data_IF_573570008086
#
_entry.id   IF_573570008086
#
_cell.length_a   1.000
_cell.length_b   1.000
_cell.length_c   1.000
_cell.angle_alpha   90.00
_cell.angle_beta   90.00
_cell.angle_gamma   90.00
#
_symmetry.space_group_name_H-M   'P 1'
#
loop_
_entity.id
_entity.type
_entity.pdbx_description
1 polymer ?
#
# COMPACT_ATOMS: atom_id res chain seq x y z
N UNK A 1 91.20 -23.42 14.23
CA UNK A 1 89.71 -23.05 14.11
C UNK A 1 89.13 -22.46 15.26
N UNK A 2 89.35 -21.28 14.70
CA UNK A 2 88.16 -20.11 15.81
C UNK A 2 86.86 -19.80 14.84
N UNK A 3 85.60 -20.53 15.42
CA UNK A 3 84.55 -20.18 15.21
C UNK A 3 84.30 -18.61 15.14
N UNK A 4 83.73 -17.86 14.31
CA UNK A 4 83.05 -16.64 14.09
C UNK A 4 81.69 -17.21 15.02
N UNK A 5 80.86 -16.35 15.49
CA UNK A 5 79.29 -16.48 15.79
C UNK A 5 78.71 -15.23 14.91
N UNK A 6 78.15 -15.39 14.70
CA UNK A 6 77.19 -14.41 13.50
C UNK A 6 76.44 -14.21 14.60
N UNK A 7 76.06 -12.85 14.83
CA UNK A 7 74.92 -12.84 15.72
C UNK A 7 73.56 -12.07 14.67
N UNK A 8 72.95 -12.41 14.28
CA UNK A 8 71.52 -12.25 12.79
C UNK A 8 70.82 -11.44 13.58
N UNK A 9 70.71 -9.91 13.47
CA UNK A 9 70.03 -8.88 13.93
C UNK A 9 68.58 -8.77 13.44
N UNK A 10 67.69 -9.11 13.28
CA UNK A 10 66.39 -9.41 13.73
C UNK A 10 65.82 -7.68 13.06
N UNK A 11 65.77 -7.09 12.57
CA UNK A 11 64.90 -5.97 12.66
C UNK A 11 63.88 -6.12 11.86
N UNK A 12 62.47 -5.77 13.26
CA UNK A 12 60.86 -6.50 12.70
C UNK A 12 60.81 -5.07 11.69
N UNK A 13 60.31 -5.96 10.47
CA UNK A 13 59.52 -4.98 9.66
C UNK A 13 58.56 -4.53 10.20
N UNK A 14 58.37 -2.80 10.55
CA UNK A 14 56.86 -1.94 10.61
C UNK A 14 56.22 -2.78 9.32
N UNK A 15 55.17 -3.61 9.24
CA UNK A 15 54.03 -3.80 8.56
C UNK A 15 53.18 -2.21 8.91
N UNK A 16 53.38 -1.57 7.93
CA UNK A 16 51.91 -0.26 8.20
C UNK A 16 51.05 -1.59 8.01
N UNK A 17 50.42 -0.58 9.17
CA UNK A 17 48.56 -1.50 8.82
C UNK A 17 48.10 -0.12 8.21
N UNK A 18 48.04 -0.35 6.66
CA UNK A 18 47.40 0.57 6.32
C UNK A 18 45.99 0.47 7.29
N UNK A 19 45.57 1.27 7.67
CA UNK A 19 43.90 1.59 8.62
C UNK A 19 43.03 1.65 7.24
N UNK A 20 42.42 0.86 6.31
CA UNK A 20 41.44 0.67 5.92
C UNK A 20 40.00 1.75 6.97
N UNK A 21 40.31 2.64 7.14
CA UNK A 21 39.02 3.91 8.13
C UNK A 21 37.69 3.06 7.17
N UNK A 22 37.36 2.44 7.16
CA UNK A 22 35.63 2.07 6.32
C UNK A 22 34.95 3.35 6.72
N UNK A 23 34.92 3.67 5.45
CA UNK A 23 33.91 5.11 5.22
C UNK A 23 32.45 4.74 6.36
N UNK A 24 32.52 5.31 7.11
CA UNK A 24 31.24 5.54 8.14
C UNK A 24 29.97 5.77 7.49
N UNK A 25 29.57 4.69 7.38
CA UNK A 25 28.10 5.43 6.56
C UNK A 25 26.54 6.32 7.14
N UNK A 26 26.72 7.62 6.88
CA UNK A 26 25.23 7.96 7.29
C UNK A 26 24.27 8.41 6.55
N UNK A 27 23.19 8.75 6.49
CA UNK A 27 21.61 9.47 5.92
C UNK A 27 22.35 10.53 5.29
N UNK A 28 23.86 11.29 5.34
CA UNK A 28 24.26 12.48 4.69
C UNK A 28 24.98 12.21 3.52
N UNK A 29 25.86 11.28 3.57
CA UNK A 29 27.18 10.69 2.69
C UNK A 29 26.82 9.60 1.71
N UNK A 30 25.93 8.65 1.68
CA UNK A 30 25.40 7.88 0.59
C UNK A 30 25.60 8.12 -0.71
N UNK A 31 26.16 7.97 -1.67
CA UNK A 31 26.51 8.25 -2.73
C UNK A 31 26.71 7.09 -3.96
N UNK A 32 26.26 5.83 -3.68
CA UNK A 32 25.59 4.97 -4.77
C UNK A 32 24.15 3.76 -3.86
N UNK A 33 23.66 3.09 -4.99
CA UNK A 33 22.74 2.43 -4.54
C UNK A 33 23.26 1.53 -3.76
N UNK A 34 24.27 0.88 -3.37
CA UNK A 34 25.57 -0.24 -2.84
C UNK A 34 25.23 0.06 -1.65
N UNK A 35 25.57 2.07 -1.31
CA UNK A 35 25.63 2.66 -0.19
C UNK A 35 24.56 2.52 0.24
N UNK A 36 23.37 3.01 -0.06
CA UNK A 36 21.85 3.33 0.29
C UNK A 36 21.69 1.37 1.14
N UNK A 37 22.05 0.43 0.35
CA UNK A 37 21.31 -1.15 0.61
C UNK A 37 22.27 -1.17 1.68
N UNK A 38 23.66 -0.67 1.88
CA UNK A 38 24.59 -1.03 3.23
C UNK A 38 24.22 -0.37 4.62
N UNK A 39 24.15 0.73 4.02
CA UNK A 39 23.32 1.91 5.23
C UNK A 39 22.01 1.26 6.05
N UNK A 40 21.28 0.53 5.13
CA UNK A 40 19.75 0.18 5.80
C UNK A 40 19.93 -0.86 6.03
N UNK A 41 21.11 -2.09 5.77
CA UNK A 41 21.08 -3.29 5.99
C UNK A 41 21.20 -3.00 7.88
N UNK A 42 22.27 -2.37 7.81
CA UNK A 42 23.20 -1.80 9.03
C UNK A 42 22.23 -0.57 10.06
N UNK A 43 21.25 -0.08 9.32
CA UNK A 43 20.50 0.62 10.32
C UNK A 43 19.11 0.95 9.72
N UNK A 44 18.52 -0.56 10.73
CA UNK A 44 16.86 -0.79 10.07
C UNK A 44 15.78 -0.17 11.21
N UNK A 45 16.34 1.30 11.35
CA UNK A 45 15.25 2.09 11.51
C UNK A 45 15.24 3.51 10.74
N UNK A 46 15.02 3.32 9.16
CA UNK A 46 14.81 3.97 8.37
C UNK A 46 14.50 3.19 6.95
N UNK A 47 13.35 4.24 6.16
CA UNK A 47 13.19 3.93 4.95
C UNK A 47 13.79 4.79 4.18
N UNK A 48 13.79 4.22 2.89
CA UNK A 48 14.20 5.70 1.87
C UNK A 48 13.86 5.37 0.64
N UNK A 49 13.15 6.48 -0.01
CA UNK A 49 12.65 6.63 -1.17
C UNK A 49 14.07 7.51 -2.24
N UNK A 50 14.22 6.42 -3.35
CA UNK A 50 15.37 7.25 -4.33
C UNK A 50 14.65 7.85 -5.43
N UNK A 51 14.62 9.22 -6.12
CA UNK A 51 14.30 9.50 -7.17
C UNK A 51 15.08 10.03 -8.07
N UNK A 52 14.71 9.60 -9.37
CA UNK A 52 15.70 10.20 -10.36
C UNK A 52 15.80 11.74 -10.87
N UNK A 53 16.69 12.29 -11.51
CA UNK A 53 16.79 14.07 -10.84
C UNK A 53 15.36 14.65 -11.80
N UNK A 54 14.50 13.68 -12.55
CA UNK A 54 13.08 14.26 -12.86
C UNK A 54 12.15 14.23 -12.01
N UNK A 55 12.48 13.20 -10.61
CA UNK A 55 11.15 13.22 -9.85
C UNK A 55 10.35 11.74 -9.90
N UNK A 56 10.75 10.62 -10.93
CA UNK A 56 10.71 9.49 -10.76
C UNK A 56 11.69 8.88 -9.75
N UNK A 57 10.05 8.04 -9.04
CA UNK A 57 10.90 6.96 -8.33
C UNK A 57 11.87 5.95 -9.08
N UNK A 58 13.00 5.59 -8.42
CA UNK A 58 14.27 4.73 -8.81
C UNK A 58 13.72 3.42 -8.42
N UNK A 59 14.17 3.92 -6.80
CA UNK A 59 13.68 2.45 -5.95
C UNK A 59 13.35 2.94 -4.26
N UNK A 60 12.60 1.98 -3.51
CA UNK A 60 12.34 2.18 -2.34
C UNK A 60 13.07 0.87 -1.40
N UNK A 61 13.77 1.77 -0.28
CA UNK A 61 14.57 0.89 0.98
C UNK A 61 14.02 0.52 1.96
N UNK A 62 13.50 -0.82 2.35
CA UNK A 62 12.56 -0.54 3.47
C UNK A 62 13.34 -1.17 4.56
N UNK A 63 12.97 -0.48 6.02
CA UNK A 63 13.80 -1.10 7.12
C UNK A 63 13.80 -2.87 7.41
N UNK A 64 12.70 -3.73 6.46
CA UNK A 64 12.30 -4.48 6.73
C UNK A 64 12.95 -5.84 5.65
N UNK A 65 14.62 -5.05 4.76
CA UNK A 65 15.50 -5.00 4.33
C UNK A 65 14.80 -5.65 3.07
N UNK A 66 13.26 -4.88 2.61
CA UNK A 66 12.74 -4.91 0.99
C UNK A 66 13.48 -4.13 0.04
N UNK A 67 13.62 -4.57 -0.87
CA UNK A 67 14.08 -3.37 -1.44
C UNK A 67 13.07 -3.44 -3.15
N UNK A 68 12.47 -2.16 -3.36
CA UNK A 68 11.44 -2.35 -4.75
C UNK A 68 12.25 -1.55 -5.74
N UNK A 69 12.38 -2.16 -6.38
CA UNK A 69 12.69 -1.45 -7.95
C UNK A 69 12.01 -1.08 -8.80
N UNK A 70 11.58 0.20 -9.73
CA UNK A 70 10.88 0.80 -10.58
C UNK A 70 11.57 1.04 -12.22
N UNK A 71 11.05 0.48 -13.17
CA UNK A 71 11.57 0.84 -14.73
C UNK A 71 10.68 1.24 -15.32
N UNK A 72 11.28 2.46 -16.05
CA UNK A 72 10.61 3.11 -17.18
C UNK A 72 10.65 2.82 -18.73
N UNK A 73 9.92 2.92 -19.49
CA UNK A 73 10.43 2.93 -20.65
C UNK A 73 10.79 4.30 -21.30
N UNK A 74 11.18 4.58 -22.61
CA UNK A 74 11.51 5.76 -23.15
C UNK A 74 11.16 6.82 -23.33
N UNK A 75 9.30 6.64 -22.89
CA UNK A 75 8.32 7.21 -23.17
C UNK A 75 8.42 8.39 -21.54
N UNK A 76 8.97 7.21 -20.70
CA UNK A 76 8.84 7.55 -19.03
C UNK A 76 7.70 6.84 -18.27
N UNK A 77 7.13 6.33 -18.92
CA UNK A 77 5.90 5.29 -18.33
C UNK A 77 6.59 4.06 -17.74
N UNK A 78 6.19 3.78 -16.54
CA UNK A 78 6.32 2.79 -15.64
C UNK A 78 5.98 1.38 -16.42
N UNK A 79 6.67 0.23 -16.61
CA UNK A 79 6.77 -0.56 -17.36
C UNK A 79 6.92 -1.78 -16.43
N UNK A 80 7.70 -1.91 -15.20
CA UNK A 80 7.71 -2.95 -14.28
C UNK A 80 7.92 -2.37 -12.73
N UNK A 81 8.31 -3.23 -12.13
CA UNK A 81 8.82 -3.18 -10.68
C UNK A 81 9.22 -4.99 -10.08
N UNK A 82 10.16 -4.50 -9.77
CA UNK A 82 10.82 -5.65 -8.78
C UNK A 82 11.41 -5.74 -7.17
N UNK A 83 10.84 -6.79 -6.50
CA UNK A 83 10.91 -6.27 -4.88
C UNK A 83 12.63 -7.51 -4.65
N UNK A 84 13.12 -7.17 -3.45
CA UNK A 84 14.52 -8.10 -3.37
C UNK A 84 13.72 -9.48 -2.73
N UNK A 85 12.06 -9.62 -2.74
CA UNK A 85 11.87 -10.92 -2.48
C UNK A 85 11.34 -11.87 -3.51
N UNK A 86 11.45 -11.66 -4.81
CA UNK A 86 11.22 -12.03 -5.97
C UNK A 86 9.56 -11.89 -6.16
N UNK A 87 8.99 -10.91 -5.85
CA UNK A 87 7.66 -10.29 -6.00
C UNK A 87 7.92 -9.01 -7.52
N UNK A 88 7.17 -9.39 -8.50
CA UNK A 88 7.52 -8.50 -9.81
C UNK A 88 6.00 -8.11 -9.98
N UNK A 89 5.68 -6.59 -10.41
CA UNK A 89 4.91 -6.19 -11.16
C UNK A 89 4.86 -5.75 -12.50
N UNK A 90 4.19 -5.94 -13.40
CA UNK A 90 4.14 -5.39 -15.11
C UNK A 90 3.36 -4.77 -14.99
N UNK A 91 3.23 -3.55 -15.96
CA UNK A 91 2.10 -2.47 -15.94
C UNK A 91 2.35 -2.50 -17.60
N UNK A 92 1.22 -2.95 -18.21
CA UNK A 92 1.00 -2.88 -19.75
C UNK A 92 -0.52 -1.91 -19.82
N UNK A 93 0.05 -1.31 -20.69
CA UNK A 93 -1.13 0.31 -21.28
C UNK A 93 -1.32 0.01 -22.68
N UNK A 94 -2.72 -0.46 -22.86
CA UNK A 94 -3.42 -0.30 -24.00
C UNK A 94 -3.12 1.02 -24.45
N UNK A 95 -2.53 1.01 -26.33
CA UNK A 95 -2.11 2.28 -26.79
C UNK A 95 -3.17 2.62 -27.29
N UNK A 96 -4.33 1.86 -27.77
CA UNK A 96 -5.75 2.70 -28.03
C UNK A 96 -6.52 2.84 -27.17
N UNK A 97 -6.84 2.16 -26.37
CA UNK A 97 -7.62 1.99 -25.38
C UNK A 97 -7.62 3.16 -24.02
N UNK A 98 -6.05 2.92 -23.69
CA UNK A 98 -5.74 3.16 -22.49
C UNK A 98 -5.88 2.66 -21.06
N UNK A 99 -6.22 1.68 -21.61
CA UNK A 99 -6.36 1.11 -20.15
C UNK A 99 -4.71 -0.46 -19.53
N UNK A 100 -4.91 0.10 -18.37
CA UNK A 100 -3.88 -0.55 -17.91
C UNK A 100 -4.28 -1.96 -17.37
N UNK A 101 -3.63 -3.04 -17.84
CA UNK A 101 -3.35 -4.49 -17.52
C UNK A 101 -1.87 -4.36 -16.39
N UNK A 102 -2.24 -4.55 -14.91
CA UNK A 102 -1.18 -5.01 -14.06
C UNK A 102 -0.94 -6.42 -14.01
N UNK A 103 0.12 -7.43 -14.13
CA UNK A 103 -0.06 -8.38 -14.35
C UNK A 103 1.28 -8.79 -12.20
N UNK A 104 0.97 -9.42 -11.82
CA UNK A 104 1.64 -9.68 -10.30
C UNK A 104 2.37 -11.25 -10.52
N UNK A 105 3.79 -11.05 -10.13
CA UNK A 105 4.51 -12.59 -10.07
C UNK A 105 5.38 -12.48 -9.04
N UNK A 106 5.30 -13.70 -8.56
CA UNK A 106 5.65 -14.41 -7.35
C UNK A 106 7.05 -15.33 -7.85
N UNK A 107 8.52 -15.17 -7.96
CA UNK A 107 9.28 -16.47 -7.86
C UNK A 107 9.12 -16.50 -9.91
N UNK A 108 9.05 -15.90 -10.46
CA UNK A 108 8.39 -15.63 -11.76
C UNK A 108 7.28 -16.58 -12.42
N UNK A 109 6.91 -17.14 -11.43
CA UNK A 109 4.74 -17.16 -11.57
C UNK A 109 4.25 -16.30 -10.85
N UNK A 110 3.26 -16.09 -12.46
CA UNK A 110 2.04 -15.00 -12.38
C UNK A 110 0.94 -15.98 -11.07
N UNK A 111 1.09 -14.84 -10.36
CA UNK A 111 0.19 -14.85 -9.05
C UNK A 111 -1.39 -14.44 -8.99
N UNK A 112 -1.54 -13.40 -9.57
CA UNK A 112 -2.46 -12.54 -10.18
C UNK A 112 -2.42 -11.71 -11.13
N UNK A 113 -3.67 -11.53 -12.05
CA UNK A 113 -3.25 -9.96 -13.24
C UNK A 113 -5.06 -9.57 -12.64
N UNK A 114 -4.85 -7.78 -12.83
CA UNK A 114 -5.99 -7.64 -13.16
C UNK A 114 -5.91 -6.42 -14.57
N UNK A 115 -7.12 -6.16 -15.24
CA UNK A 115 -7.15 -5.60 -16.54
C UNK A 115 -8.00 -4.47 -15.64
N UNK A 116 -7.80 -3.11 -15.28
CA UNK A 116 -8.14 -1.49 -15.91
C UNK A 116 -9.00 -1.18 -16.73
N UNK A 117 -10.03 -1.84 -16.58
CA UNK A 117 -10.59 -1.78 -18.32
C UNK A 117 -12.06 -1.76 -17.46
N UNK A 118 -13.11 -0.57 -18.26
CA UNK A 118 -14.05 -1.19 -18.17
C UNK A 118 -14.58 -2.21 -18.67
N UNK A 119 -15.80 -2.75 -17.22
CA UNK A 119 -15.98 -4.09 -17.28
C UNK A 119 -16.74 -4.44 -19.04
N UNK A 120 -15.81 -5.99 -19.83
CA UNK A 120 -16.03 -6.67 -20.40
C UNK A 120 -15.22 -7.33 -20.89
N UNK A 121 -14.74 -8.80 -19.79
CA UNK A 121 -13.61 -8.89 -20.25
C UNK A 121 -13.67 -10.64 -19.42
N UNK A 122 -14.70 -11.33 -20.50
CA UNK A 122 -14.23 -13.14 -20.48
C UNK A 122 -13.75 -13.58 -19.39
N UNK A 123 -14.61 -14.35 -18.67
CA UNK A 123 -14.25 -16.08 -17.85
C UNK A 123 -13.67 -16.67 -18.21
N UNK A 124 -12.68 -16.81 -18.05
CA UNK A 124 -12.29 -18.47 -17.78
C UNK A 124 -12.35 -19.48 -16.67
N UNK A 125 -13.21 -20.36 -17.53
CA UNK A 125 -14.40 -21.43 -16.32
C UNK A 125 -13.61 -21.70 -15.25
N UNK A 126 -14.32 -21.69 -13.66
CA UNK A 126 -13.82 -22.30 -12.85
C UNK A 126 -15.50 -23.03 -12.11
N UNK A 127 -15.32 -23.85 -11.80
CA UNK A 127 -17.02 -24.74 -11.74
C UNK A 127 -18.15 -23.58 -11.28
N UNK A 128 -19.25 -24.31 -11.68
CA UNK A 128 -21.00 -23.92 -11.48
C UNK A 128 -21.06 -24.24 -10.20
N UNK A 129 -21.57 -23.25 -9.45
CA UNK A 129 -22.54 -23.43 -7.62
C UNK A 129 -23.32 -22.24 -7.99
N UNK A 130 -24.92 -23.21 -7.95
CA UNK A 130 -26.32 -22.35 -7.03
C UNK A 130 -26.53 -20.98 -7.56
N UNK A 131 -26.89 -20.44 -8.64
CA UNK A 131 -28.12 -19.20 -9.21
C UNK A 131 -29.01 -19.45 -7.51
N UNK A 132 -29.51 -18.16 -6.62
CA UNK A 132 -30.48 -18.77 -6.07
C UNK A 132 -31.63 -17.21 -6.52
N UNK A 133 -32.99 -17.63 -5.89
CA UNK A 133 -34.03 -16.60 -6.03
C UNK A 133 -34.16 -15.15 -5.67
N UNK A 134 -34.93 -14.41 -5.92
CA UNK A 134 -34.53 -13.06 -7.22
C UNK A 134 -34.00 -11.94 -5.67
N UNK A 135 -32.95 -11.78 -6.71
CA UNK A 135 -32.14 -9.96 -5.99
C UNK A 135 -33.31 -9.15 -6.23
N UNK A 136 -33.68 -8.55 -5.21
CA UNK A 136 -34.44 -7.17 -5.05
C UNK A 136 -33.79 -5.99 -5.00
N UNK A 137 -33.70 -5.31 -6.33
CA UNK A 137 -33.03 -4.33 -6.11
C UNK A 137 -34.24 -2.66 -5.91
N UNK A 138 -35.78 -3.29 -5.89
CA UNK A 138 -36.61 -2.20 -5.09
C UNK A 138 -36.75 -2.41 -4.00
N UNK A 139 -36.31 -2.99 -2.82
CA UNK A 139 -36.83 -3.10 -1.75
C UNK A 139 -35.79 -3.14 -1.12
N UNK A 140 -35.65 -2.24 0.23
CA UNK A 140 -34.49 -2.63 0.97
C UNK A 140 -33.71 -3.90 1.47
N UNK A 141 -32.76 -4.27 1.92
CA UNK A 141 -32.28 -5.62 2.28
C UNK A 141 -30.85 -5.30 2.93
N UNK A 142 -30.98 -5.80 3.93
CA UNK A 142 -29.45 -6.59 4.57
C UNK A 142 -28.44 -6.92 3.60
N UNK A 143 -27.35 -6.78 3.73
CA UNK A 143 -26.20 -7.14 3.33
C UNK A 143 -25.35 -7.82 4.32
N UNK A 144 -25.17 -8.77 4.73
CA UNK A 144 -24.19 -9.01 5.75
C UNK A 144 -23.22 -10.23 5.06
N UNK A 145 -21.89 -10.42 5.29
CA UNK A 145 -20.41 -10.40 4.96
C UNK A 145 -19.68 -11.16 6.26
N UNK A 146 -19.90 -12.47 6.72
CA UNK A 146 -19.49 -13.24 7.80
C UNK A 146 -19.40 -12.28 9.06
N UNK A 147 -21.06 -11.93 9.66
CA UNK A 147 -21.41 -10.84 10.56
C UNK A 147 -20.86 -9.55 10.69
N UNK A 148 -20.23 -9.14 9.54
CA UNK A 148 -20.16 -7.46 9.20
C UNK A 148 -21.22 -7.32 8.38
N UNK A 149 -21.91 -6.26 8.35
CA UNK A 149 -23.04 -5.49 7.90
C UNK A 149 -21.92 -4.46 6.54
N UNK A 150 -22.69 -5.18 5.66
CA UNK A 150 -21.92 -4.40 4.29
C UNK A 150 -22.60 -3.07 4.19
N UNK A 151 -24.10 -2.76 4.49
CA UNK A 151 -24.68 -1.75 4.37
C UNK A 151 -24.34 -0.67 5.67
N UNK A 152 -23.64 -0.25 6.21
CA UNK A 152 -23.31 0.29 7.00
C UNK A 152 -21.77 0.10 7.83
N UNK A 153 -20.79 0.50 7.01
CA UNK A 153 -19.41 0.05 7.72
C UNK A 153 -18.87 0.99 8.60
N UNK A 154 -19.47 1.69 9.20
CA UNK A 154 -18.91 3.32 9.95
C UNK A 154 -19.78 4.06 10.11
N UNK A 155 -20.16 4.86 10.88
CA UNK A 155 -20.75 5.93 11.29
C UNK A 155 -20.62 6.94 10.01
N UNK A 156 -21.27 8.15 10.14
CA UNK A 156 -20.71 9.43 9.63
C UNK A 156 -20.04 10.18 10.63
N UNK A 157 -20.81 9.92 11.85
CA UNK A 157 -20.18 10.79 13.23
C UNK A 157 -18.53 10.27 13.29
N UNK A 158 -18.72 8.51 13.36
CA UNK A 158 -17.07 8.20 13.70
C UNK A 158 -16.01 8.45 12.00
N UNK A 159 -16.97 8.38 11.24
CA UNK A 159 -15.57 8.29 9.57
C UNK A 159 -15.05 9.87 10.05
N UNK A 160 -15.45 10.73 10.35
CA UNK A 160 -15.54 12.33 10.28
C UNK A 160 -14.95 12.84 11.70
N UNK A 161 -14.83 11.90 12.58
CA UNK A 161 -14.19 12.30 14.21
C UNK A 161 -12.45 12.14 13.93
N UNK A 162 -11.62 13.26 13.36
CA UNK A 162 -10.71 13.14 13.30
C UNK A 162 -9.80 13.17 14.83
N UNK A 163 -10.22 12.97 15.57
CA UNK A 163 -9.54 13.35 16.99
C UNK A 163 -9.26 11.90 17.88
N UNK A 164 -9.49 10.83 16.89
CA UNK A 164 -9.44 9.79 18.04
C UNK A 164 -8.24 8.65 17.90
N UNK A 165 -7.08 9.24 17.29
CA UNK A 165 -6.12 9.48 17.66
C UNK A 165 -4.97 10.36 17.15
N UNK A 166 -3.89 10.74 18.06
CA UNK A 166 -2.67 11.31 18.29
C UNK A 166 -1.92 10.87 17.38
N UNK A 167 -0.94 12.19 16.66
CA UNK A 167 0.17 11.39 16.00
C UNK A 167 1.59 9.90 16.92
N UNK A 168 1.06 10.67 18.31
CA UNK A 168 2.23 9.82 19.08
C UNK A 168 0.72 8.62 19.64
N UNK A 169 0.06 8.16 19.65
CA UNK A 169 -0.93 7.09 19.36
C UNK A 169 -0.84 6.08 17.99
N UNK A 170 -0.56 6.93 16.91
CA UNK A 170 0.04 6.19 15.72
C UNK A 170 1.28 5.93 15.57
N UNK A 171 2.12 6.81 16.35
CA UNK A 171 3.38 6.12 16.37
C UNK A 171 3.86 5.28 17.34
N UNK A 172 3.33 4.72 18.20
CA UNK A 172 2.87 4.13 19.35
C UNK A 172 2.30 2.33 18.61
N UNK A 173 1.02 2.57 18.15
CA UNK A 173 0.61 1.35 17.25
C UNK A 173 1.68 0.64 16.28
N UNK A 174 2.49 1.31 15.57
CA UNK A 174 3.59 1.35 14.82
C UNK A 174 4.82 0.37 15.51
N UNK A 175 5.06 1.26 15.87
CA UNK A 175 6.18 0.56 17.28
C UNK A 175 5.79 -0.87 17.90
N UNK A 176 4.42 -1.34 18.10
CA UNK A 176 4.00 -2.29 18.81
C UNK A 176 4.21 -3.69 18.69
N UNK A 177 4.44 -4.50 18.85
CA UNK A 177 4.77 -5.77 18.29
C UNK A 177 3.95 -6.76 17.81
N UNK A 178 2.73 -6.33 18.30
CA UNK A 178 1.75 -6.88 16.99
C UNK A 178 1.74 -5.91 15.80
N UNK A 179 2.10 -4.87 15.58
CA UNK A 179 1.97 -4.40 14.32
C UNK A 179 3.18 -4.44 13.67
N UNK A 180 4.35 -3.96 14.48
CA UNK A 180 5.86 -4.33 13.72
C UNK A 180 5.84 -3.05 12.32
N UNK A 181 5.46 -2.30 12.27
CA UNK A 181 5.33 -1.88 11.14
C UNK A 181 6.46 -1.60 10.53
N UNK A 182 6.57 -1.39 9.32
CA UNK A 182 8.08 -0.53 8.44
C UNK A 182 7.59 1.23 8.78
N UNK A 183 6.28 1.71 9.02
CA UNK A 183 6.29 3.03 9.09
C UNK A 183 6.77 3.68 10.21
N UNK A 184 6.88 2.45 11.16
CA UNK A 184 7.14 2.85 12.74
C UNK A 184 8.41 4.03 12.80
N UNK A 185 9.61 3.38 11.73
CA UNK A 185 10.83 4.33 10.66
C UNK A 185 10.14 5.66 10.23
N UNK A 186 11.16 6.59 10.08
CA UNK A 186 11.08 7.44 9.13
C UNK A 186 11.54 7.81 7.49
N UNK A 187 10.81 7.81 6.84
CA UNK A 187 11.00 7.78 5.74
C UNK A 187 12.14 8.99 4.76
N UNK A 188 13.07 8.86 4.49
CA UNK A 188 14.61 9.34 3.87
C UNK A 188 14.46 9.95 2.37
N UNK A 189 14.27 11.29 1.57
CA UNK A 189 14.44 11.26 0.55
C UNK A 189 15.81 11.78 0.16
N UNK A 190 15.50 10.91 -1.20
CA UNK A 190 16.73 11.22 -1.78
C UNK A 190 16.63 11.17 -3.11
N UNK A 191 17.33 12.22 -4.29
CA UNK A 191 17.23 11.50 -5.63
C UNK A 191 18.50 12.26 -6.43
N UNK A 192 18.83 11.28 -7.81
CA UNK A 192 20.46 11.23 -8.37
C UNK A 192 20.22 12.56 -8.69
N UNK A 193 21.78 13.25 -9.03
CA UNK A 193 22.06 14.37 -9.37
C UNK A 193 22.73 13.90 -10.36
N UNK A 194 22.75 15.25 -11.28
CA UNK A 194 23.38 14.95 -13.08
C UNK A 194 24.29 13.52 -13.05
N UNK A 195 25.24 13.59 -12.19
CA UNK A 195 26.12 12.67 -12.56
C UNK A 195 25.35 11.16 -12.25
N UNK A 196 24.50 10.83 -11.80
CA UNK A 196 23.88 9.80 -11.25
C UNK A 196 24.49 9.18 -10.03
N UNK A 197 24.45 10.41 -9.04
CA UNK A 197 24.82 9.99 -7.30
C UNK A 197 23.87 10.26 -6.61
N UNK A 198 23.03 9.43 -6.11
CA UNK A 198 22.19 9.50 -4.85
C UNK A 198 22.56 10.67 -3.99
N UNK A 199 21.77 11.99 -3.92
CA UNK A 199 22.05 13.20 -3.03
C UNK A 199 20.63 12.90 -1.52
N UNK A 200 21.05 13.20 -0.52
CA UNK A 200 19.93 13.50 0.61
C UNK A 200 19.28 15.11 0.12
N UNK A 201 18.27 14.97 -0.37
CA UNK A 201 17.59 16.01 -0.28
C UNK A 201 17.28 17.05 0.71
N UNK A 202 17.66 16.84 2.26
CA UNK A 202 17.45 17.28 3.10
C UNK A 202 15.97 16.90 4.07
N UNK A 203 14.91 16.02 2.85
CA UNK A 203 13.47 15.87 3.24
C UNK A 203 13.17 14.75 4.15
N UNK A 204 12.90 14.67 5.43
CA UNK A 204 12.61 13.27 5.79
C UNK A 204 10.78 13.33 6.52
N UNK A 205 10.31 12.52 5.88
CA UNK A 205 8.90 12.29 6.46
C UNK A 205 8.64 11.08 7.51
N UNK A 206 8.28 11.88 8.44
CA UNK A 206 7.84 10.91 9.56
C UNK A 206 6.38 10.73 9.55
N UNK A 207 6.20 9.20 9.03
CA UNK A 207 4.69 8.67 8.57
C UNK A 207 3.40 8.85 9.74
N UNK A 208 3.63 8.57 10.98
CA UNK A 208 2.60 9.17 11.77
C UNK A 208 2.01 10.07 12.01
N UNK A 209 3.05 12.04 11.75
CA UNK A 209 3.14 12.99 11.88
C UNK A 209 2.50 13.26 10.03
N UNK A 210 2.55 13.02 9.19
CA UNK A 210 2.09 12.84 7.92
C UNK A 210 0.56 12.45 7.90
N UNK A 211 0.08 11.25 8.84
CA UNK A 211 -1.22 10.59 8.51
C UNK A 211 -2.51 11.24 9.93
N UNK A 212 -1.35 11.86 10.85
CA UNK A 212 -2.01 12.57 11.97
C UNK A 212 -2.51 14.02 11.21
N UNK A 213 -1.31 14.45 10.65
CA UNK A 213 -1.76 16.17 9.52
C UNK A 213 -3.30 15.62 8.46
N UNK A 214 -3.34 14.78 7.78
CA UNK A 214 -3.64 14.42 7.11
C UNK A 214 -5.59 14.23 7.34
N UNK A 215 -4.95 13.55 8.45
CA UNK A 215 -6.88 12.99 9.45
C UNK A 215 -6.96 14.60 9.84
N UNK A 216 -6.18 15.42 10.20
CA UNK A 216 -7.05 17.04 10.86
C UNK A 216 -6.80 17.54 9.53
N UNK A 217 -6.51 17.79 8.81
CA UNK A 217 -6.73 18.68 7.44
C UNK A 217 -7.77 18.44 6.87
N UNK A 218 -8.43 16.94 6.95
CA UNK A 218 -9.35 16.99 5.97
C UNK A 218 -10.95 16.12 6.86
N UNK A 219 -10.22 16.69 8.15
CA UNK A 219 -11.93 15.85 9.48
C UNK A 219 -11.81 14.82 9.06
N UNK A 220 -10.99 13.38 8.62
CA UNK A 220 -11.35 11.97 8.88
C UNK A 220 -10.15 11.77 9.76
N UNK A 221 -11.28 10.84 10.25
CA UNK A 221 -10.82 9.42 11.48
C UNK A 221 -9.24 8.96 11.03
N UNK A 222 -8.29 9.04 11.83
CA UNK A 222 -7.01 8.29 11.54
C UNK A 222 -7.22 6.64 11.69
N UNK A 223 -8.12 6.27 11.89
CA UNK A 223 -8.51 5.05 11.83
C UNK A 223 -8.38 4.25 10.59
N UNK A 224 -9.37 4.89 9.96
CA UNK A 224 -10.29 4.70 8.49
C UNK A 224 -8.61 5.15 7.73
N UNK A 225 -7.72 6.12 7.55
CA UNK A 225 -6.81 5.79 6.99
C UNK A 225 -5.64 5.35 7.16
N UNK A 226 -5.99 4.37 8.50
CA UNK A 226 -4.66 3.55 8.84
C UNK A 226 -5.52 2.09 8.26
N UNK A 227 -6.84 1.51 8.14
CA UNK A 227 -7.17 0.83 8.10
C UNK A 227 -7.10 0.74 6.35
N UNK A 228 -7.05 1.84 5.10
CA UNK A 228 -7.03 2.33 4.32
C UNK A 228 -5.33 1.80 3.22
N UNK A 229 -5.38 2.63 4.25
CA UNK A 229 -3.50 1.87 4.13
C UNK A 229 -2.87 0.37 3.97
N UNK A 230 -3.31 0.33 5.07
CA UNK A 230 -3.06 -1.45 5.29
C UNK A 230 -3.93 -2.28 4.46
N UNK A 231 -5.13 -1.71 3.58
CA UNK A 231 -6.11 -2.25 2.48
C UNK A 231 -4.91 -2.67 1.30
N UNK A 232 -4.58 -0.86 0.80
CA UNK A 232 -4.15 -0.60 -0.28
C UNK A 232 -2.71 -1.02 0.05
N UNK A 233 -1.88 -1.13 0.96
CA UNK A 233 -0.67 -1.46 0.52
C UNK A 233 0.18 -2.65 1.38
N UNK A 234 -0.34 -3.08 2.42
CA UNK A 234 0.07 -3.84 3.92
C UNK A 234 1.26 -3.38 4.44
N UNK A 235 0.84 -1.98 4.75
CA UNK A 235 2.46 -1.06 5.06
C UNK A 235 1.93 -0.24 6.98
N UNK A 236 0.58 -0.74 7.51
CA UNK A 236 0.26 -0.66 8.68
C UNK A 236 0.73 -2.12 9.44
N UNK A 237 0.47 -3.31 9.55
CA UNK A 237 0.81 -4.24 9.69
C UNK A 237 1.35 -5.02 9.10
N UNK A 238 2.64 -5.59 9.37
CA UNK A 238 3.24 -6.24 9.33
C UNK A 238 2.55 -7.92 9.42
N UNK A 239 2.35 -8.33 8.25
CA UNK A 239 2.15 -9.31 7.51
C UNK A 239 2.85 -10.60 7.33
N UNK A 240 4.21 -10.30 7.74
CA UNK A 240 5.38 -11.35 7.29
C UNK A 240 5.16 -13.00 8.05
N UNK A 241 4.35 -13.58 8.00
CA UNK A 241 3.77 -14.13 8.93
C UNK A 241 2.35 -15.09 8.45
N UNK A 242 2.19 -15.79 7.33
CA UNK A 242 1.45 -16.76 7.00
C UNK A 242 -0.20 -16.03 7.01
N UNK A 243 -0.84 -15.67 5.84
CA UNK A 243 0.14 -15.62 4.55
C UNK A 243 0.93 -14.45 4.64
N UNK A 244 1.87 -14.84 4.26
CA UNK A 244 3.05 -13.45 4.17
C UNK A 244 2.38 -12.45 2.70
N UNK A 245 1.94 -11.41 2.83
CA UNK A 245 1.53 -10.00 1.87
C UNK A 245 2.91 -10.43 0.71
N UNK A 246 1.91 -10.27 -0.57
CA UNK A 246 3.18 -10.00 -1.48
C UNK A 246 3.90 -8.54 -1.08
N UNK A 247 5.28 -8.70 -0.91
CA UNK A 247 5.94 -7.80 -0.97
C UNK A 247 5.44 -6.36 -2.07
N UNK A 248 5.31 -6.77 -3.45
CA UNK A 248 4.55 -6.14 -4.10
C UNK A 248 3.28 -5.02 -3.61
N UNK A 249 3.18 -5.66 -2.46
CA UNK A 249 1.55 -4.69 -1.77
C UNK A 249 2.40 -3.17 -0.60
N UNK A 250 3.50 -3.78 -0.05
CA UNK A 250 4.29 -3.15 0.71
C UNK A 250 5.01 -2.05 -0.30
N UNK A 251 4.44 -1.05 -0.60
CA UNK A 251 5.25 0.08 -1.42
C UNK A 251 4.60 1.73 -0.87
N UNK A 252 5.19 2.14 -0.95
CA UNK A 252 5.07 3.98 -0.70
C UNK A 252 4.57 4.55 -1.88
N UNK A 253 5.23 3.90 -3.18
CA UNK A 253 4.61 4.92 -4.49
C UNK A 253 3.37 5.38 -4.45
N UNK A 254 2.37 3.92 -4.23
CA UNK A 254 1.21 4.28 -4.27
C UNK A 254 0.19 3.30 -2.75
N UNK A 255 0.90 3.91 -2.04
CA UNK A 255 0.42 3.45 -0.75
C UNK A 255 -1.00 3.75 -0.40
N UNK A 256 -1.92 4.51 -1.05
CA UNK A 256 -3.18 4.44 -0.60
C UNK A 256 -4.49 4.21 -2.19
N UNK A 257 -3.25 4.24 -3.29
CA UNK A 257 -3.84 3.51 -4.21
C UNK A 257 -4.29 5.09 -5.12
N UNK A 258 -4.00 6.71 -4.47
CA UNK A 258 -3.91 7.75 -5.00
C UNK A 258 -4.05 7.90 -6.21
N UNK A 259 -4.55 8.58 -7.36
CA UNK A 259 -3.55 8.55 -8.47
C UNK A 259 -3.47 6.98 -9.71
N UNK A 260 -4.28 6.23 -9.00
CA UNK A 260 -4.60 5.23 -9.73
C UNK A 260 -6.04 4.93 -10.21
N UNK A 261 -6.01 4.87 -11.64
CA UNK A 261 -7.13 5.15 -12.23
C UNK A 261 -7.59 4.05 -13.22
N UNK A 262 -8.67 3.76 -13.77
CA UNK A 262 -9.01 2.53 -14.41
C UNK A 262 -8.30 2.92 -16.14
N UNK A 263 -7.92 3.96 -15.97
CA UNK A 263 -7.75 4.32 -17.51
C UNK A 263 -5.62 4.90 -17.34
N UNK A 264 -5.52 4.39 -16.43
CA UNK A 264 -3.80 4.75 -16.23
C UNK A 264 -3.70 5.24 -14.79
N UNK A 265 -2.22 5.28 -14.60
CA UNK A 265 -1.21 6.00 -13.03
C UNK A 265 -0.74 6.98 -13.91
N UNK A 266 -1.32 7.74 -12.43
CA UNK A 266 -0.69 9.51 -12.36
C UNK A 266 0.84 9.15 -11.66
N UNK A 267 1.67 9.45 -11.87
CA UNK A 267 3.33 9.04 -11.10
C UNK A 267 3.44 10.42 -11.01
N UNK A 268 2.98 11.72 -11.20
CA UNK A 268 3.01 12.83 -10.13
C UNK A 268 2.43 13.01 -9.09
N UNK A 269 1.39 11.70 -8.29
CA UNK A 269 0.82 11.60 -7.27
C UNK A 269 1.68 10.43 -6.69
N UNK A 270 2.65 10.27 -6.80
CA UNK A 270 3.37 9.04 -5.98
C UNK A 270 4.89 9.53 -5.12
N UNK A 271 4.88 8.95 -3.91
CA UNK A 271 5.57 9.32 -2.70
C UNK A 271 4.31 9.17 -1.94
N UNK A 272 5.25 8.54 -0.38
CA UNK A 272 4.31 8.18 0.72
C UNK A 272 3.83 9.54 1.31
N UNK A 273 3.96 10.71 1.25
CA UNK A 273 3.30 11.57 2.06
C UNK A 273 2.13 12.18 0.95
N UNK A 274 2.68 12.21 -0.64
CA UNK A 274 1.16 12.44 -1.17
C UNK A 274 0.41 11.40 -0.88
N UNK A 275 0.57 10.34 -1.20
CA UNK A 275 -0.04 9.38 -0.93
C UNK A 275 -1.20 9.20 -0.04
N UNK A 276 -0.80 9.76 1.18
CA UNK A 276 -1.11 9.92 2.98
C UNK A 276 -2.63 11.15 2.78
N UNK A 277 -1.96 12.41 2.29
CA UNK A 277 -2.67 13.14 2.03
C UNK A 277 -3.86 13.62 1.04
N UNK A 278 -3.42 13.03 -0.05
CA UNK A 278 -4.37 12.76 -1.19
C UNK A 278 -5.27 11.76 -1.43
N UNK A 279 -4.73 10.43 -0.66
CA UNK A 279 -5.99 9.52 -0.57
C UNK A 279 -6.85 9.64 0.50
N UNK A 280 -6.37 10.40 1.24
CA UNK A 280 -7.01 11.31 2.82
C UNK A 280 -8.13 12.28 2.21
N UNK A 281 -7.62 13.33 1.23
CA UNK A 281 -8.49 13.74 0.69
C UNK A 281 -9.26 13.15 -0.37
N UNK A 282 -9.26 12.37 -1.14
CA UNK A 282 -10.42 11.33 -1.84
C UNK A 282 -11.22 11.13 -1.15
N UNK A 283 -10.98 9.97 -0.13
CA UNK A 283 -12.15 9.76 0.97
C UNK A 283 -13.49 10.93 1.47
N UNK A 284 -12.42 12.16 1.44
CA UNK A 284 -13.16 13.18 2.12
C UNK A 284 -13.96 13.75 1.25
N UNK A 285 -13.42 14.16 -0.03
CA UNK A 285 -14.04 14.96 -1.22
C UNK A 285 -15.26 13.60 -1.46
N UNK A 286 -15.15 12.16 -1.34
CA UNK A 286 -16.19 11.32 -1.84
C UNK A 286 -17.48 11.46 -0.69
N UNK A 287 -17.58 11.46 0.51
CA UNK A 287 -18.20 12.08 1.47
C UNK A 287 -18.67 13.06 1.34
N UNK A 288 -18.01 14.05 0.78
CA UNK A 288 -18.72 15.21 0.82
C UNK A 288 -19.56 15.49 -1.01
N UNK A 289 -19.14 14.95 -1.74
CA UNK A 289 -20.23 15.04 -2.74
C UNK A 289 -21.18 13.66 -3.30
N UNK A 290 -21.14 12.98 -1.79
CA UNK A 290 -22.03 11.87 -1.38
C UNK A 290 -23.59 12.39 -1.50
N UNK A 291 -24.46 12.52 -1.79
CA UNK A 291 -25.93 13.12 -1.36
C UNK A 291 -26.51 13.18 0.06
N UNK A 292 -26.83 14.52 0.47
CA UNK A 292 -27.41 14.24 2.01
C UNK A 292 -28.39 13.88 2.56
N UNK A 293 -28.95 13.03 1.56
CA UNK A 293 -30.48 12.67 2.44
C UNK A 293 -31.00 11.33 1.02
N UNK A 294 -31.80 10.62 2.00
CA UNK A 294 -32.22 9.31 0.80
C UNK A 294 -31.80 8.38 0.93
N UNK A 295 -31.15 8.05 2.70
CA UNK A 295 -30.29 6.79 2.48
C UNK A 295 -31.90 5.81 3.50
N UNK A 296 -32.04 4.56 3.24
CA UNK A 296 -30.99 3.86 2.47
C UNK A 296 -30.79 3.94 0.95
N UNK A 297 -29.70 3.78 0.45
CA UNK A 297 -29.64 3.95 -0.77
C UNK A 297 -28.83 3.08 -1.69
N UNK A 298 -29.29 2.67 -3.00
CA UNK A 298 -29.03 1.62 -3.62
C UNK A 298 -27.89 2.07 -4.58
N UNK A 299 -26.38 1.33 -4.49
CA UNK A 299 -25.55 1.13 -5.44
C UNK A 299 -25.82 -0.52 -6.25
N UNK A 300 -24.78 -0.17 -7.19
CA UNK A 300 -24.26 1.15 -8.16
C UNK A 300 -25.22 2.16 -8.54
N UNK A 301 -24.61 3.43 -8.66
CA UNK A 301 -25.83 4.41 -9.01
C UNK A 301 -24.57 5.20 -10.30
N UNK A 302 -25.20 6.01 -10.69
CA UNK A 302 -24.61 6.77 -11.96
C UNK A 302 -22.95 7.52 -11.15
N UNK A 303 -22.68 7.05 -10.16
CA UNK A 303 -21.54 7.75 -9.61
C UNK A 303 -20.79 6.02 -9.24
N UNK A 304 -21.19 4.90 -8.93
CA UNK A 304 -20.45 3.89 -8.02
C UNK A 304 -20.66 2.90 -9.31
N UNK A 305 -19.78 3.13 -10.00
CA UNK A 305 -18.94 1.81 -11.02
C UNK A 305 -19.81 0.60 -10.64
N UNK A 306 -19.77 -0.68 -11.10
CA UNK A 306 -20.35 -1.91 -10.88
C UNK A 306 -20.11 -2.27 -9.66
N UNK A 307 -20.86 -2.49 -8.32
CA UNK A 307 -20.50 -3.09 -7.22
C UNK A 307 -19.85 -4.78 -7.31
N UNK A 308 -18.72 -5.25 -7.51
CA UNK A 308 -18.08 -6.55 -7.40
C UNK A 308 -18.06 -6.55 -8.54
N UNK A 309 -17.80 -5.70 -9.29
CA UNK A 309 -17.45 -5.46 -10.99
C UNK A 309 -18.32 -5.98 -11.74
N UNK A 310 -19.66 -5.88 -11.15
CA UNK A 310 -21.40 -6.11 -11.57
C UNK A 310 -21.19 -7.43 -12.15
N UNK A 311 -20.26 -8.18 -11.88
CA UNK A 311 -20.25 -9.81 -12.12
C UNK A 311 -22.21 -10.14 -10.91
N UNK A 312 -22.47 -11.58 -11.54
CA UNK A 312 -23.65 -12.00 -11.04
C UNK A 312 -23.32 -12.89 -9.68
N UNK A 313 -24.86 -12.43 -9.07
CA UNK A 313 -24.05 -12.84 -7.56
C UNK A 313 -23.89 -14.25 -7.20
N UNK A 314 -22.91 -14.46 -6.41
CA UNK A 314 -22.36 -15.50 -5.95
C UNK A 314 -22.67 -16.21 -4.88
N UNK A 315 -23.08 -17.30 -4.45
CA UNK A 315 -23.10 -18.15 -3.14
C UNK A 315 -21.87 -18.76 -2.81
N UNK A 316 -20.93 -18.50 -1.38
CA UNK A 316 -19.78 -19.06 -1.27
C UNK A 316 -19.84 -18.79 0.15
N UNK A 317 -19.82 -19.93 0.92
CA UNK A 317 -19.99 -20.24 2.57
C UNK A 317 -20.60 -19.82 3.31
N UNK A 318 -21.85 -20.12 2.25
CA UNK A 318 -23.18 -19.75 2.88
C UNK A 318 -23.60 -18.33 2.95
N UNK A 319 -22.81 -17.18 2.59
CA UNK A 319 -22.85 -15.97 2.15
C UNK A 319 -23.09 -15.36 0.53
N UNK A 320 -24.09 -15.14 0.54
CA UNK A 320 -24.72 -14.88 -1.40
C UNK A 320 -23.88 -13.27 -1.54
N UNK A 321 -22.68 -13.60 -2.13
CA UNK A 321 -21.97 -11.86 -2.96
C UNK A 321 -22.83 -11.31 -3.83
N UNK A 322 -23.17 -10.19 -3.68
CA UNK A 322 -24.30 -9.09 -4.58
C UNK A 322 -23.41 -8.16 -5.50
N UNK A 323 -24.09 -8.16 -6.92
CA UNK A 323 -23.63 -7.15 -7.59
C UNK A 323 -24.45 -5.78 -7.32
N UNK A 324 -24.43 -5.32 -5.95
CA UNK A 324 -25.62 -4.48 -5.60
C UNK A 324 -25.60 -4.39 -3.89
N UNK A 325 -25.34 -3.19 -3.27
CA UNK A 325 -26.02 -3.19 -1.77
C UNK A 325 -26.31 -1.72 -1.63
N UNK A 326 -26.92 -1.99 -0.87
CA UNK A 326 -27.77 -1.04 -0.29
C UNK A 326 -27.11 0.03 1.56
N UNK A 327 -26.76 1.11 0.80
CA UNK A 327 -25.44 2.22 1.93
C UNK A 327 -26.91 2.63 2.78
N UNK A 328 -26.23 2.52 4.18
CA UNK A 328 -27.33 3.24 5.27
C UNK A 328 -26.51 4.94 5.44
N UNK A 329 -25.71 5.23 4.68
CA UNK A 329 -24.87 6.55 5.16
C UNK A 329 -24.19 7.14 4.19
N UNK A 330 -23.72 8.31 4.52
CA UNK A 330 -22.60 8.77 3.22
C UNK A 330 -21.23 8.29 3.68
N UNK A 331 -20.84 7.75 4.73
CA UNK A 331 -19.56 7.83 5.25
C UNK A 331 -19.75 5.99 4.53
N UNK A 332 -20.26 5.28 4.56
CA UNK A 332 -20.14 3.98 3.77
C UNK A 332 -20.31 4.32 2.23
N UNK A 333 -21.26 5.11 1.51
CA UNK A 333 -20.91 5.58 0.35
C UNK A 333 -19.97 5.72 -0.24
N UNK A 334 -19.50 6.61 0.90
CA UNK A 334 -17.84 6.86 0.27
C UNK A 334 -16.97 6.04 0.28
N UNK A 335 -17.03 4.95 0.92
CA UNK A 335 -15.85 3.56 0.88
C UNK A 335 -16.12 2.72 -0.40
N UNK A 336 -17.57 3.06 -0.92
CA UNK A 336 -18.13 2.09 -1.77
C UNK A 336 -17.75 2.59 -3.04
N UNK A 337 -17.41 4.67 -3.32
CA UNK A 337 -16.74 4.84 -4.31
C UNK A 337 -15.88 5.09 -4.26
N UNK A 338 -14.92 4.94 -3.36
CA UNK A 338 -13.32 4.43 -3.54
C UNK A 338 -13.18 3.26 -3.48
N UNK A 339 -13.61 1.95 -3.27
CA UNK A 339 -13.77 0.93 -3.64
C UNK A 339 -15.35 -0.05 -3.66
N UNK A 340 -15.58 0.23 -4.99
CA UNK A 340 -16.50 -0.30 -5.40
C UNK A 340 -16.86 -1.93 -5.14
N UNK A 341 -16.83 -2.88 -4.15
CA UNK A 341 -16.27 -3.79 -3.95
C UNK A 341 -16.53 -4.35 -2.48
N UNK A 342 -17.60 -4.52 -2.36
CA UNK A 342 -17.68 -5.71 -1.05
C UNK A 342 -16.59 -6.48 -0.84
N UNK A 343 -16.41 -7.94 -1.91
CA UNK A 343 -15.24 -8.37 -1.47
C UNK A 343 -14.68 -8.56 -2.62
N UNK A 344 -13.67 -9.31 -3.15
CA UNK A 344 -12.91 -9.57 -4.55
C UNK A 344 -12.98 -10.57 -4.73
N UNK A 345 -14.03 -10.50 -5.66
CA UNK A 345 -14.88 -11.96 -6.08
C UNK A 345 -13.86 -12.73 -7.09
N UNK A 346 -12.61 -12.46 -7.02
CA UNK A 346 -11.47 -13.51 -8.04
C UNK A 346 -10.90 -14.51 -6.90
N UNK A 347 -10.69 -14.13 -5.67
CA UNK A 347 -10.07 -14.52 -4.51
C UNK A 347 -10.70 -15.59 -3.86
N UNK A 348 -9.61 -16.99 -4.03
CA UNK A 348 -10.60 -18.53 -3.94
C UNK A 348 -10.82 -18.35 -2.17
N UNK A 349 -10.50 -17.46 -1.37
CA UNK A 349 -10.93 -17.00 -0.01
C UNK A 349 -11.79 -15.84 0.60
N UNK A 350 -12.54 -15.50 0.91
CA UNK A 350 -13.75 -14.48 1.43
C UNK A 350 -12.16 -13.30 1.52
N UNK A 351 -11.97 -12.43 1.21
CA UNK A 351 -11.24 -11.54 1.40
C UNK A 351 -11.55 -10.00 0.06
N UNK A 352 -10.60 -8.87 0.14
CA UNK A 352 -10.68 -7.44 -0.53
C UNK A 352 -11.29 -6.78 -0.20
N UNK A 353 -12.05 -5.77 -1.13
CA UNK A 353 -12.73 -5.01 -0.96
C UNK A 353 -13.45 -3.77 0.33
N UNK A 354 -14.73 -3.53 0.83
CA UNK A 354 -15.10 -3.28 1.77
C UNK A 354 -15.03 -4.56 3.24
N UNK A 355 -15.11 -5.89 2.83
CA UNK A 355 -14.94 -6.67 3.83
C UNK A 355 -13.73 -6.46 4.62
N UNK A 356 -12.67 -6.61 3.68
CA UNK A 356 -11.40 -6.25 3.96
C UNK A 356 -11.31 -5.53 5.10
N UNK A 357 -11.43 -3.91 4.84
CA UNK A 357 -11.57 -2.99 5.30
C UNK A 357 -12.33 -3.23 6.67
N UNK A 358 -13.62 -3.42 7.28
CA UNK A 358 -13.88 -3.49 8.39
C UNK A 358 -13.65 -4.77 9.10
N UNK A 359 -13.39 -5.84 8.43
CA UNK A 359 -12.23 -6.86 8.81
C UNK A 359 -11.25 -6.71 9.65
N UNK A 360 -10.38 -6.11 8.56
CA UNK A 360 -9.09 -4.92 9.10
C UNK A 360 -9.23 -4.50 10.72
N UNK A 361 -10.55 -3.63 10.14
CA UNK A 361 -10.92 -2.63 11.66
C UNK A 361 -10.90 -3.65 12.55
N UNK A 362 -11.97 -4.57 12.76
CA UNK A 362 -12.29 -5.01 13.81
C UNK A 362 -11.17 -5.86 14.56
N UNK A 363 -10.43 -6.54 13.77
CA UNK A 363 -8.94 -7.22 13.90
C UNK A 363 -8.11 -6.70 15.11
N UNK A 364 -8.31 -4.94 14.67
CA UNK A 364 -7.15 -4.14 15.59
C UNK A 364 -8.34 -3.77 16.69
N UNK A 365 -9.42 -2.71 16.65
CA UNK A 365 -9.51 -2.28 17.48
C UNK A 365 -11.11 -2.97 18.28
N UNK A 366 -11.42 -4.25 17.84
CA UNK A 366 -12.29 -4.93 18.21
C UNK A 366 -13.54 -4.74 18.27
N UNK A 367 -15.16 -5.41 18.22
CA UNK A 367 -16.00 -5.58 17.56
C UNK A 367 -16.91 -4.09 17.89
N UNK A 368 -16.84 -3.50 19.11
CA UNK A 368 -16.97 -2.68 20.05
C UNK A 368 -16.16 -1.53 20.03
N UNK A 369 -17.10 -0.01 19.83
CA UNK A 369 -16.46 1.25 19.48
C UNK A 369 -14.95 1.05 18.79
N UNK A 370 -15.12 0.28 17.79
CA UNK A 370 -14.25 -0.08 16.52
C UNK A 370 -13.72 1.39 16.61
N UNK A 371 -14.07 2.29 16.07
CA UNK A 371 -13.57 3.56 15.70
C UNK A 371 -13.42 4.32 16.14
N UNK A 372 -14.03 4.49 17.69
CA UNK A 372 -13.98 5.83 18.76
C UNK A 372 -12.60 5.68 19.30
#
# INVERSE_FOLDING_TARGET
MVGTLSMLLVIPQLVSAAGNSEKKLTKFNLSSIQEINQYISTNKNVNVMLYDKNGKILNEFHSDSNIISYHYDANGEMVDSTDSFNGKEVYKKDPLTHQLKIEKYKNNKLVSDSSLSDSNGNASNIATTNQVSPLSTTVYEDYIVNNFSMNELISDSDFTNSTTMSQANIQTLFESSTFNSILKNDVTIYTMDNSGIPVYTGRTIKPSAAISAAATANGINPKVILVTLQKESSLVKDLSGNPAPSYSDKRFVFAMGYGKTDVGIDYSKSGFDVQIAGGTQTLKNRYNQSPSTGYPRLLPDTTVTPINYGEPAKSYGGVTYKNYVWVKNRATYSLYVYTPHTIDFHLPSLGGGNYLFVSTANGWWGSTNRWN
#
